data_IF_879740673509
#
_entry.id   IF_879740673509
#
_cell.length_a   1.000
_cell.length_b   1.000
_cell.length_c   1.000
_cell.angle_alpha   90.00
_cell.angle_beta   90.00
_cell.angle_gamma   90.00
#
_symmetry.space_group_name_H-M   'P 1'
#
loop_
_entity.id
_entity.type
_entity.pdbx_description
1 polymer ?
#
# COMPACT_ATOMS: atom_id res chain seq x y z
N UNK A 1 -44.99 78.47 -6.57
CA UNK A 1 -44.64 77.96 -5.70
C UNK A 1 -45.10 76.53 -5.53
N UNK A 2 -46.30 76.49 -6.09
CA UNK A 2 -46.85 74.73 -5.59
C UNK A 2 -45.83 73.82 -6.31
N UNK A 3 -45.47 74.19 -7.49
CA UNK A 3 -45.18 73.16 -8.68
C UNK A 3 -43.63 72.59 -8.43
N UNK A 4 -42.57 73.93 -7.90
CA UNK A 4 -41.47 73.75 -7.25
C UNK A 4 -41.20 72.43 -5.83
N UNK A 5 -42.04 73.13 -5.10
CA UNK A 5 -42.77 72.06 -4.41
C UNK A 5 -42.46 70.45 -4.75
N UNK A 6 -43.68 70.46 -5.13
CA UNK A 6 -43.82 69.15 -6.03
C UNK A 6 -42.61 68.13 -6.80
N UNK A 7 -42.13 69.00 -7.21
CA UNK A 7 -40.75 68.54 -8.25
C UNK A 7 -39.96 68.38 -7.13
N UNK A 8 -39.45 68.87 -5.91
CA UNK A 8 -38.73 68.70 -4.83
C UNK A 8 -38.79 67.39 -4.32
N UNK A 9 -40.29 66.84 -3.78
CA UNK A 9 -41.17 66.41 -3.33
C UNK A 9 -41.08 64.59 -4.37
N UNK A 10 -40.59 65.04 -5.72
CA UNK A 10 -40.69 63.79 -6.36
C UNK A 10 -38.84 63.28 -6.71
N UNK A 11 -38.27 64.18 -6.36
CA UNK A 11 -36.86 64.01 -6.98
C UNK A 11 -36.65 63.00 -4.78
N UNK A 12 -36.95 63.81 -4.11
CA UNK A 12 -36.77 62.90 -2.75
C UNK A 12 -37.02 61.82 -2.61
N UNK A 13 -38.44 61.49 -3.05
CA UNK A 13 -39.34 60.04 -3.08
C UNK A 13 -38.61 58.92 -4.07
N UNK A 14 -37.65 59.47 -5.51
CA UNK A 14 -37.01 58.75 -6.68
C UNK A 14 -35.62 58.23 -6.05
N UNK A 15 -35.19 59.78 -5.03
CA UNK A 15 -33.68 59.00 -4.47
C UNK A 15 -33.95 58.07 -3.01
N UNK A 16 -35.00 58.42 -2.56
CA UNK A 16 -35.57 57.70 -1.56
C UNK A 16 -35.59 56.23 -1.89
N UNK A 17 -36.21 55.74 -3.21
CA UNK A 17 -36.62 54.50 -4.05
C UNK A 17 -34.93 53.75 -4.24
N UNK A 18 -34.41 54.53 -5.21
CA UNK A 18 -33.04 54.39 -4.95
C UNK A 18 -32.32 53.74 -4.14
N UNK A 19 -31.96 54.63 -2.55
CA UNK A 19 -31.39 54.11 -1.61
C UNK A 19 -32.31 52.86 -1.57
N UNK A 20 -33.22 52.46 -1.32
CA UNK A 20 -33.72 51.72 -0.60
C UNK A 20 -33.30 50.03 -1.54
N UNK A 21 -33.51 49.97 -2.80
CA UNK A 21 -33.16 48.96 -3.80
C UNK A 21 -31.65 48.57 -3.91
N UNK A 22 -31.26 50.12 -3.36
CA UNK A 22 -29.60 49.69 -3.86
C UNK A 22 -28.79 48.80 -1.92
N UNK A 23 -29.72 49.39 -0.98
CA UNK A 23 -29.91 48.45 0.54
C UNK A 23 -29.91 47.16 0.63
N UNK A 24 -31.30 46.68 -0.15
CA UNK A 24 -31.53 45.47 -0.69
C UNK A 24 -30.76 45.15 -1.42
N UNK A 25 -30.14 45.15 -2.24
CA UNK A 25 -29.46 44.50 -3.14
C UNK A 25 -27.58 44.28 -2.43
N UNK A 26 -27.67 45.29 -1.22
CA UNK A 26 -26.31 45.40 -0.68
C UNK A 26 -27.09 43.62 0.29
N UNK A 27 -27.56 44.03 0.73
CA UNK A 27 -27.76 43.13 1.86
C UNK A 27 -28.16 41.56 0.88
N UNK A 28 -28.14 40.93 0.06
CA UNK A 28 -28.76 40.22 -0.63
C UNK A 28 -27.31 39.89 -1.31
N UNK A 29 -26.60 40.61 -1.83
CA UNK A 29 -24.92 40.49 -2.07
C UNK A 29 -24.05 40.15 -0.81
N UNK A 30 -24.40 40.21 0.54
CA UNK A 30 -23.91 39.86 1.42
C UNK A 30 -23.97 38.49 1.72
N UNK A 31 -25.49 38.38 1.72
CA UNK A 31 -25.93 36.53 1.88
C UNK A 31 -25.09 36.13 1.02
N UNK A 32 -25.35 36.17 -0.65
CA UNK A 32 -24.62 35.29 -1.38
C UNK A 32 -23.13 35.26 -0.96
N UNK A 33 -22.19 36.29 -0.47
CA UNK A 33 -20.75 36.45 -0.45
C UNK A 33 -20.86 35.29 0.83
N UNK A 34 -21.42 35.75 1.96
CA UNK A 34 -21.52 34.33 3.16
C UNK A 34 -21.79 32.98 2.90
N UNK A 35 -22.70 32.82 1.99
CA UNK A 35 -23.12 31.44 1.41
C UNK A 35 -21.60 30.78 0.77
N UNK A 36 -21.03 31.70 -0.37
CA UNK A 36 -19.86 31.11 -1.13
C UNK A 36 -18.67 31.17 -0.44
N UNK A 37 -18.78 32.00 0.89
CA UNK A 37 -17.32 31.88 1.95
C UNK A 37 -17.91 30.85 2.96
N UNK A 38 -18.92 30.07 2.97
CA UNK A 38 -19.09 28.90 3.51
C UNK A 38 -19.00 27.68 2.89
N UNK A 39 -19.17 27.63 1.61
CA UNK A 39 -18.75 26.99 0.66
C UNK A 39 -17.51 26.71 0.05
N UNK A 40 -16.74 27.53 0.32
CA UNK A 40 -14.78 27.66 0.03
C UNK A 40 -14.55 27.48 1.32
N UNK A 41 -14.92 27.69 2.70
CA UNK A 41 -14.52 27.29 3.55
C UNK A 41 -14.57 25.78 3.98
N UNK A 42 -15.72 25.04 3.47
CA UNK A 42 -15.98 23.72 3.68
C UNK A 42 -15.71 22.77 2.65
N UNK A 43 -15.32 23.68 1.34
CA UNK A 43 -14.23 22.80 0.60
C UNK A 43 -12.88 22.76 0.68
N UNK A 44 -12.13 23.79 1.38
CA UNK A 44 -10.77 23.82 2.35
C UNK A 44 -10.66 22.61 3.28
N UNK A 45 -11.63 22.44 4.15
CA UNK A 45 -11.67 21.98 5.15
C UNK A 45 -11.92 20.22 4.50
N UNK A 46 -12.79 20.49 4.05
CA UNK A 46 -12.91 18.94 3.15
C UNK A 46 -11.55 18.70 2.77
N UNK A 47 -10.71 19.46 1.70
CA UNK A 47 -9.36 19.83 1.22
C UNK A 47 -8.35 19.15 2.18
N UNK A 48 -8.54 19.74 3.29
CA UNK A 48 -7.62 19.73 4.58
C UNK A 48 -7.62 18.03 5.05
N UNK A 49 -9.21 17.45 5.20
CA UNK A 49 -9.09 16.06 6.01
C UNK A 49 -8.36 15.57 4.74
N UNK A 50 -9.10 15.24 3.56
CA UNK A 50 -8.55 14.72 2.22
C UNK A 50 -6.78 14.68 2.14
N UNK A 51 -6.37 15.37 2.45
CA UNK A 51 -4.90 15.53 2.15
C UNK A 51 -4.32 15.21 3.18
N UNK A 52 -4.86 15.09 4.64
CA UNK A 52 -3.99 14.41 5.45
C UNK A 52 -4.67 13.34 5.73
N UNK A 53 -5.59 12.46 5.20
CA UNK A 53 -5.43 11.38 5.04
C UNK A 53 -4.78 10.66 3.64
N UNK A 54 -4.72 11.47 2.93
CA UNK A 54 -3.77 11.17 1.81
C UNK A 54 -2.16 11.14 1.78
N UNK A 55 -1.88 11.75 2.68
CA UNK A 55 -0.45 12.17 3.80
C UNK A 55 -0.57 10.66 4.48
N UNK A 56 -0.94 10.36 5.23
CA UNK A 56 -1.50 8.91 6.01
C UNK A 56 -1.44 7.89 5.05
N UNK A 57 -1.90 7.86 3.79
CA UNK A 57 -2.15 6.58 3.03
C UNK A 57 -0.73 6.85 1.88
N UNK A 58 0.12 7.77 1.76
CA UNK A 58 1.35 8.09 1.25
C UNK A 58 2.65 7.66 1.60
N UNK A 59 2.33 7.91 3.50
CA UNK A 59 3.47 7.11 3.78
C UNK A 59 3.42 5.66 4.78
N UNK A 60 1.77 4.86 4.66
CA UNK A 60 1.99 3.25 5.04
C UNK A 60 2.28 2.98 3.11
N UNK A 61 1.86 3.56 1.58
CA UNK A 61 2.76 3.11 0.69
C UNK A 61 4.01 3.19 0.76
N UNK A 62 4.73 4.05 0.58
CA UNK A 62 6.11 4.82 0.91
C UNK A 62 6.74 2.83 1.55
N UNK A 63 5.66 2.82 3.01
CA UNK A 63 6.37 1.69 4.20
C UNK A 63 6.31 0.13 3.39
N UNK A 64 5.13 -0.37 2.77
CA UNK A 64 4.26 -0.76 1.94
C UNK A 64 5.93 -1.05 0.93
N UNK A 65 6.20 0.02 -0.13
CA UNK A 65 7.03 -0.20 -1.11
C UNK A 65 8.37 -0.83 -0.39
N UNK A 66 8.56 0.20 0.41
CA UNK A 66 10.15 -0.55 1.10
C UNK A 66 10.19 -2.27 1.53
N UNK A 67 9.18 -2.44 2.19
CA UNK A 67 8.95 -3.72 2.57
C UNK A 67 8.78 -4.66 1.26
N UNK A 68 8.15 -4.29 0.11
CA UNK A 68 8.28 -5.45 -1.12
C UNK A 68 9.67 -4.95 -1.80
N UNK A 69 10.18 -3.99 -1.87
CA UNK A 69 11.39 -3.88 -2.49
C UNK A 69 12.20 -4.66 -1.65
N UNK A 70 12.30 -5.08 -0.38
CA UNK A 70 13.24 -5.95 0.88
C UNK A 70 13.03 -7.45 0.37
N UNK A 71 11.45 -8.10 0.29
CA UNK A 71 10.90 -8.67 0.00
C UNK A 71 11.84 -9.49 -1.58
N UNK A 72 11.55 -8.64 -2.58
CA UNK A 72 11.93 -8.75 -3.93
C UNK A 72 13.69 -9.61 -3.89
N UNK A 73 13.99 -8.32 -3.56
CA UNK A 73 15.76 -8.87 -3.15
C UNK A 73 15.88 -9.87 -2.68
N UNK A 74 15.47 -10.43 -1.77
CA UNK A 74 15.65 -11.44 -1.06
C UNK A 74 14.95 -13.04 -2.09
N UNK A 75 13.68 -12.66 -2.46
CA UNK A 75 13.49 -13.77 -3.44
C UNK A 75 14.17 -13.96 -4.77
N UNK A 76 14.59 -12.68 -5.59
CA UNK A 76 15.61 -13.06 -6.67
C UNK A 76 17.36 -14.07 -5.86
N UNK A 77 17.55 -13.46 -4.87
CA UNK A 77 18.88 -14.28 -4.01
C UNK A 77 18.45 -15.76 -4.06
N UNK A 78 16.92 -15.76 -3.70
CA UNK A 78 16.43 -17.53 -3.05
C UNK A 78 16.83 -18.27 -4.72
N UNK A 79 16.10 -17.39 -5.70
CA UNK A 79 16.01 -17.70 -7.12
C UNK A 79 17.11 -18.30 -8.09
N UNK A 80 18.45 -17.01 -7.31
CA UNK A 80 19.43 -17.34 -7.73
C UNK A 80 20.15 -18.76 -7.22
N UNK A 81 19.93 -18.75 -5.66
CA UNK A 81 20.46 -19.89 -4.84
C UNK A 81 20.18 -21.30 -5.98
N UNK A 82 18.95 -21.61 -5.95
CA UNK A 82 18.08 -22.44 -6.60
C UNK A 82 18.66 -23.05 -8.36
N UNK A 83 18.58 -21.78 -9.26
CA UNK A 83 18.98 -21.39 -10.10
C UNK A 83 20.54 -22.42 -10.14
N UNK A 84 21.68 -21.93 -8.99
CA UNK A 84 23.32 -22.53 -8.80
C UNK A 84 23.14 -24.13 -8.12
N UNK A 85 22.04 -24.26 -7.40
CA UNK A 85 22.30 -25.44 -7.03
C UNK A 85 21.36 -26.90 -8.52
N UNK A 86 20.39 -26.27 -8.72
CA UNK A 86 19.82 -26.95 -9.87
C UNK A 86 21.19 -27.52 -11.02
N UNK A 87 22.02 -26.39 -11.51
CA UNK A 87 22.47 -26.25 -12.66
C UNK A 87 24.02 -27.14 -12.52
N UNK A 88 24.12 -27.24 -11.00
CA UNK A 88 25.77 -28.22 -10.54
C UNK A 88 25.48 -29.64 -10.81
N UNK A 89 24.19 -30.39 -11.11
CA UNK A 89 23.66 -31.37 -11.35
C UNK A 89 23.35 -31.49 -12.57
N UNK A 90 23.46 -32.50 -13.33
CA UNK A 90 23.45 -32.72 -14.79
C UNK A 90 22.03 -33.17 -14.12
N UNK A 91 21.02 -32.41 -14.28
CA UNK A 91 19.68 -33.13 -14.13
C UNK A 91 18.69 -33.69 -15.04
N UNK A 92 19.17 -33.53 -16.04
CA UNK A 92 18.44 -33.88 -17.46
C UNK A 92 18.69 -35.43 -17.29
N UNK A 93 20.39 -35.66 -17.48
CA UNK A 93 20.82 -37.49 -17.11
C UNK A 93 20.62 -38.13 -16.11
N UNK A 94 20.10 -37.55 -14.48
CA UNK A 94 19.87 -38.03 -13.87
C UNK A 94 18.56 -38.57 -14.11
N UNK A 95 17.71 -37.23 -14.69
CA UNK A 95 16.24 -37.92 -14.63
C UNK A 95 16.11 -39.09 -16.01
N UNK A 96 16.67 -39.02 -16.61
CA UNK A 96 16.77 -39.96 -17.63
C UNK A 96 16.86 -41.57 -16.84
N UNK A 97 18.52 -41.26 -16.04
CA UNK A 97 18.65 -42.69 -15.36
C UNK A 97 17.70 -42.61 -13.64
N UNK A 98 17.45 -42.06 -13.84
CA UNK A 98 16.03 -42.42 -12.08
C UNK A 98 14.73 -41.12 -12.31
N UNK A 99 13.68 -41.42 -12.99
CA UNK A 99 13.05 -40.39 -13.40
C UNK A 99 12.08 -40.04 -11.76
N UNK A 100 11.12 -41.60 -11.36
CA UNK A 100 10.68 -41.51 -10.56
C UNK A 100 11.87 -40.85 -9.52
N UNK A 101 12.80 -40.89 -9.02
CA UNK A 101 13.29 -39.77 -7.71
C UNK A 101 13.53 -38.37 -8.28
N UNK A 102 13.93 -38.36 -9.40
CA UNK A 102 14.03 -37.04 -9.89
C UNK A 102 12.38 -35.95 -9.62
N UNK A 103 11.65 -36.92 -10.03
CA UNK A 103 10.08 -36.38 -9.91
C UNK A 103 9.22 -35.91 -8.54
N UNK A 104 9.66 -36.99 -7.58
CA UNK A 104 9.78 -36.86 -6.44
C UNK A 104 10.49 -35.42 -5.74
N UNK A 105 11.79 -35.33 -6.07
CA UNK A 105 12.31 -34.44 -5.75
C UNK A 105 11.91 -33.04 -6.50
N UNK A 106 11.93 -32.82 -7.98
CA UNK A 106 10.90 -32.05 -8.22
C UNK A 106 9.63 -31.56 -7.66
N UNK A 107 8.84 -32.45 -7.40
CA UNK A 107 7.35 -32.40 -7.01
C UNK A 107 7.20 -31.80 -5.41
N UNK A 108 8.50 -32.53 -4.72
CA UNK A 108 8.73 -31.61 -3.22
C UNK A 108 9.22 -30.67 -3.42
N UNK A 109 9.89 -29.93 -4.16
CA UNK A 109 10.70 -28.62 -4.27
C UNK A 109 9.34 -27.64 -4.75
N UNK A 110 9.10 -28.24 -5.31
CA UNK A 110 7.87 -27.45 -6.29
C UNK A 110 6.96 -27.01 -5.06
N UNK A 111 6.38 -27.94 -4.28
CA UNK A 111 5.14 -27.90 -3.09
C UNK A 111 6.36 -26.65 -1.68
N UNK A 112 7.20 -26.98 -1.62
CA UNK A 112 8.05 -25.96 -0.80
C UNK A 112 8.45 -24.30 -1.30
N UNK A 113 8.56 -24.63 -2.76
CA UNK A 113 8.36 -23.02 -3.37
C UNK A 113 7.08 -22.47 -3.39
N UNK A 114 6.15 -22.99 -3.76
CA UNK A 114 4.90 -22.46 -3.87
C UNK A 114 4.23 -22.24 -2.03
N UNK A 115 4.79 -23.13 -1.64
CA UNK A 115 4.43 -22.61 -0.05
C UNK A 115 5.05 -21.35 0.67
N UNK A 116 6.01 -21.10 0.17
CA UNK A 116 7.32 -19.99 0.10
C UNK A 116 6.32 -18.25 -0.18
N UNK A 117 5.83 -18.68 -1.54
CA UNK A 117 5.20 -17.97 -1.93
C UNK A 117 4.08 -17.06 -1.72
N UNK A 118 3.22 -18.60 -1.10
CA UNK A 118 2.22 -17.85 0.24
C UNK A 118 2.20 -17.11 1.11
N UNK A 119 3.07 -17.63 2.09
CA UNK A 119 3.90 -16.79 2.90
C UNK A 119 4.38 -15.25 2.14
N UNK A 120 4.96 -15.54 1.58
CA UNK A 120 5.40 -13.96 1.17
C UNK A 120 4.09 -13.51 0.83
N UNK A 121 3.03 -13.76 0.16
CA UNK A 121 2.18 -13.01 -0.31
C UNK A 121 1.11 -13.12 1.03
N UNK A 122 1.52 -13.18 2.17
CA UNK A 122 0.80 -12.82 3.38
C UNK A 122 -0.14 -13.85 3.99
N UNK A 123 -0.16 -15.36 3.49
CA UNK A 123 -0.67 -16.55 4.43
C UNK A 123 0.26 -17.06 5.54
N UNK A 124 -0.97 -16.83 6.48
CA UNK A 124 -1.00 -17.63 7.94
C UNK A 124 0.53 -18.72 8.18
N UNK A 125 1.10 -18.93 9.02
CA UNK A 125 2.18 -19.77 9.01
C UNK A 125 1.94 -21.13 9.87
N UNK A 126 1.89 -22.05 9.69
CA UNK A 126 1.30 -23.64 10.48
C UNK A 126 1.71 -23.81 11.68
N UNK A 127 1.31 -24.48 12.13
CA UNK A 127 1.78 -25.03 13.96
C UNK A 127 3.22 -25.45 13.64
N UNK A 128 3.64 -26.43 12.64
CA UNK A 128 4.26 -27.27 12.29
C UNK A 128 5.91 -26.58 11.91
N UNK A 129 5.49 -25.16 10.90
CA UNK A 129 6.44 -24.47 10.53
C UNK A 129 6.94 -23.65 11.41
N UNK A 130 6.42 -23.11 12.80
CA UNK A 130 6.61 -22.28 13.57
C UNK A 130 7.36 -23.18 14.67
N UNK A 131 6.69 -24.65 15.27
CA UNK A 131 7.77 -25.60 15.57
C UNK A 131 8.49 -26.08 14.81
N UNK A 132 9.26 -26.24 13.66
CA UNK A 132 10.26 -26.76 13.05
C UNK A 132 11.76 -26.39 13.64
N UNK A 133 12.16 -27.10 13.95
CA UNK A 133 13.94 -26.88 14.71
C UNK A 133 15.56 -27.70 14.34
N UNK A 134 14.35 -28.55 12.87
CA UNK A 134 15.60 -29.30 12.45
C UNK A 134 15.56 -29.19 11.02
N UNK A 135 17.04 -29.27 10.14
CA UNK A 135 16.83 -28.75 8.45
C UNK A 135 16.04 -30.02 7.97
N UNK A 136 15.50 -31.18 8.74
CA UNK A 136 14.69 -31.98 8.08
C UNK A 136 13.09 -31.68 8.04
N UNK A 137 12.97 -30.89 9.11
CA UNK A 137 11.32 -30.29 9.66
C UNK A 137 11.05 -28.66 8.69
N UNK A 138 12.33 -27.96 8.56
CA UNK A 138 11.77 -26.72 7.68
C UNK A 138 11.46 -26.74 6.27
N UNK A 139 11.39 -25.73 5.45
CA UNK A 139 11.31 -25.65 4.35
C UNK A 139 12.63 -24.67 3.45
N UNK A 140 13.04 -25.54 3.27
CA UNK A 140 14.60 -25.13 3.12
C UNK A 140 14.77 -24.33 1.66
N UNK A 141 14.10 -24.13 1.08
CA UNK A 141 13.74 -22.81 0.39
C UNK A 141 13.46 -21.44 0.78
N UNK A 142 13.00 -21.32 1.87
CA UNK A 142 12.53 -19.98 2.45
C UNK A 142 12.53 -20.15 3.99
N UNK A 143 13.47 -20.80 4.40
CA UNK A 143 13.68 -21.06 5.80
C UNK A 143 13.56 -19.75 7.09
N UNK A 144 13.96 -18.76 6.29
CA UNK A 144 13.79 -17.70 7.00
C UNK A 144 12.68 -17.11 7.40
N UNK A 145 11.56 -17.12 6.29
CA UNK A 145 10.23 -16.78 6.16
C UNK A 145 9.14 -17.56 6.94
N UNK A 146 9.49 -19.14 6.25
CA UNK A 146 8.77 -20.07 6.98
C UNK A 146 8.97 -20.61 8.29
N UNK A 147 9.92 -20.47 9.05
CA UNK A 147 10.53 -21.21 10.21
C UNK A 147 11.77 -20.00 11.08
N UNK A 148 10.74 -19.16 11.29
CA UNK A 148 11.17 -18.57 12.43
C UNK A 148 12.08 -18.89 13.59
N UNK A 149 11.91 -20.31 13.93
CA UNK A 149 12.05 -20.34 15.16
C UNK A 149 13.08 -21.41 14.96
N UNK A 150 13.72 -21.75 13.98
CA UNK A 150 15.03 -22.24 13.43
C UNK A 150 16.09 -21.39 13.43
N UNK A 151 16.92 -22.31 14.47
CA UNK A 151 18.84 -21.17 14.65
C UNK A 151 19.76 -22.29 13.41
N UNK A 152 19.97 -21.53 12.91
CA UNK A 152 20.83 -22.07 11.77
C UNK A 152 22.53 -22.04 12.05
N UNK A 153 22.46 -20.85 13.31
CA UNK A 153 23.77 -21.11 14.02
C UNK A 153 24.34 -22.71 14.78
N UNK A 154 22.78 -22.69 14.90
CA UNK A 154 22.92 -24.10 16.05
C UNK A 154 23.26 -25.54 14.88
N UNK A 155 23.54 -25.39 13.52
CA UNK A 155 23.47 -26.63 12.62
C UNK A 155 24.99 -26.99 12.13
N UNK A 156 25.22 -27.59 11.68
CA UNK A 156 26.40 -28.47 11.11
C UNK A 156 26.92 -27.23 10.30
N UNK A 157 28.69 -27.81 10.48
CA UNK A 157 28.88 -26.36 9.33
C UNK A 157 28.85 -27.24 7.88
N UNK A 158 28.48 -28.19 7.46
CA UNK A 158 28.27 -28.53 6.06
C UNK A 158 26.64 -28.07 5.60
N UNK A 159 25.86 -28.11 6.59
CA UNK A 159 24.44 -27.80 6.27
C UNK A 159 24.88 -25.92 6.31
N UNK A 160 25.47 -25.15 6.78
CA UNK A 160 25.61 -24.21 7.05
C UNK A 160 26.34 -23.41 5.45
N UNK A 161 27.24 -24.22 4.63
CA UNK A 161 27.85 -24.33 3.29
C UNK A 161 26.90 -24.31 2.51
N UNK A 162 25.85 -25.15 2.62
CA UNK A 162 24.89 -26.16 1.91
C UNK A 162 23.89 -24.21 1.52
N UNK A 163 23.56 -23.46 2.59
CA UNK A 163 22.35 -23.19 2.68
C UNK A 163 22.57 -21.65 3.31
N UNK A 164 23.50 -21.12 3.89
CA UNK A 164 23.70 -19.85 4.13
C UNK A 164 25.12 -18.97 2.98
#
# INVERSE_FOLDING_TARGET
MLQIKLLLMVIMLAGGASGYFYVQKLRADNQLLKANEIKLTSAVTEQQALIEQQKQEFEQIQSINKDLATKNDALEADKKNLTNKLGRHDLGNLAENKPGLVEKVINKETENANRCLEIASGAELTEDELTASKPSEINPECWRLANPNFDPNAQSDAWKEKNL
#
